data_IF_476155745563
#
_entry.id   IF_476155745563
#
_cell.length_a   1.000
_cell.length_b   1.000
_cell.length_c   1.000
_cell.angle_alpha   90.00
_cell.angle_beta   90.00
_cell.angle_gamma   90.00
#
_symmetry.space_group_name_H-M   'P 1'
#
loop_
_entity.id
_entity.type
_entity.pdbx_description
1 polymer ?
#
# COMPACT_ATOMS: atom_id res chain seq x y z
N UNK A 1 3.88 -8.30 11.56
CA UNK A 1 2.63 -8.07 10.87
C UNK A 1 1.61 -8.61 10.36
N UNK A 2 0.33 -8.23 10.26
CA UNK A 2 -0.43 -9.45 9.43
C UNK A 2 -0.71 -8.78 8.30
N UNK A 3 0.09 -9.35 7.13
CA UNK A 3 -0.70 -9.15 5.71
C UNK A 3 -2.05 -9.14 5.23
N UNK A 4 -2.86 -8.50 4.05
CA UNK A 4 -4.32 -8.74 4.05
C UNK A 4 -4.34 -9.92 3.02
N UNK A 5 -5.47 -11.49 2.85
CA UNK A 5 -5.02 -12.17 1.73
C UNK A 5 -4.97 -11.93 0.76
N UNK A 6 -4.01 -12.90 -0.12
CA UNK A 6 -3.11 -12.75 -1.02
C UNK A 6 -2.03 -11.84 -1.13
N UNK A 7 -1.59 -11.02 -0.13
CA UNK A 7 -0.15 -10.30 -0.47
C UNK A 7 0.39 -11.21 0.18
N UNK A 8 2.01 -10.99 0.08
CA UNK A 8 3.32 -11.21 0.44
C UNK A 8 4.32 -10.20 0.97
N UNK A 9 5.49 -10.48 1.42
CA UNK A 9 6.08 -9.51 1.84
C UNK A 9 6.94 -8.58 0.75
N UNK A 10 7.18 -9.46 -0.05
CA UNK A 10 7.01 -8.57 -1.52
C UNK A 10 6.51 -7.73 -1.97
N UNK A 11 4.83 -7.99 -1.92
CA UNK A 11 3.87 -7.00 -2.40
C UNK A 11 3.73 -5.76 -0.86
N UNK A 12 4.17 -5.96 -0.08
CA UNK A 12 4.14 -5.11 1.50
C UNK A 12 5.43 -3.88 1.16
N UNK A 13 6.99 -5.00 0.62
CA UNK A 13 8.01 -4.00 0.45
C UNK A 13 7.79 -3.28 -0.81
N UNK A 14 6.91 -3.67 -2.00
CA UNK A 14 6.79 -2.58 -2.86
C UNK A 14 5.64 -1.30 -3.08
N UNK A 15 4.99 -1.99 -2.22
CA UNK A 15 3.76 -0.66 -1.67
C UNK A 15 4.23 0.19 -0.78
N UNK A 16 5.29 0.18 0.59
CA UNK A 16 5.84 0.65 1.54
C UNK A 16 7.21 1.51 0.40
N UNK A 17 7.70 1.29 -0.35
CA UNK A 17 8.75 1.72 -1.30
C UNK A 17 7.69 2.89 -2.13
N UNK A 18 6.39 2.71 -2.85
CA UNK A 18 5.58 3.81 -3.56
C UNK A 18 5.39 4.84 -2.62
N UNK A 19 4.62 4.24 -1.20
CA UNK A 19 4.29 5.35 -0.26
C UNK A 19 5.18 5.95 0.52
N UNK A 20 6.78 6.04 -0.08
CA UNK A 20 7.77 6.37 0.55
C UNK A 20 7.64 7.52 -0.10
N UNK A 21 7.48 7.87 -2.07
CA UNK A 21 7.13 8.93 -2.66
C UNK A 21 6.55 9.87 -2.31
N UNK A 22 5.20 9.35 -1.57
CA UNK A 22 4.58 10.22 -1.05
C UNK A 22 4.27 10.96 0.24
N UNK A 23 5.01 10.57 1.02
CA UNK A 23 4.58 10.38 2.07
C UNK A 23 6.36 10.49 2.94
N UNK A 24 7.26 11.77 3.99
CA UNK A 24 8.18 11.62 4.29
C UNK A 24 8.20 11.24 6.01
N UNK A 25 6.98 11.25 6.26
CA UNK A 25 7.27 10.61 7.48
C UNK A 25 6.98 9.48 8.24
N UNK A 26 8.55 9.09 8.55
CA UNK A 26 8.86 7.59 8.82
C UNK A 26 8.07 7.04 9.89
N UNK A 27 6.90 7.75 10.53
CA UNK A 27 6.45 6.99 12.00
C UNK A 27 5.03 6.01 11.43
N UNK A 28 4.48 6.75 10.30
CA UNK A 28 3.40 6.23 9.94
C UNK A 28 3.89 5.12 8.44
N UNK A 29 4.96 4.87 7.98
CA UNK A 29 5.10 4.05 6.92
C UNK A 29 4.64 3.00 6.83
N UNK A 30 4.91 2.22 7.23
CA UNK A 30 3.93 0.83 7.83
C UNK A 30 2.39 0.79 7.59
N UNK A 31 2.19 1.33 8.63
CA UNK A 31 0.60 1.78 8.76
C UNK A 31 0.43 1.90 8.05
N UNK A 32 0.21 3.10 6.95
CA UNK A 32 -0.05 3.89 5.85
C UNK A 32 0.18 2.25 4.90
N UNK A 33 1.19 2.32 4.63
CA UNK A 33 1.37 0.92 3.53
C UNK A 33 0.05 -0.22 4.00
N UNK A 34 0.34 -0.63 5.01
CA UNK A 34 -0.83 -2.02 5.40
C UNK A 34 -2.47 -1.36 5.05
N UNK A 35 -2.87 -0.14 5.42
CA UNK A 35 -4.57 0.43 5.31
C UNK A 35 -4.58 0.88 3.70
N UNK A 36 -3.66 1.11 2.81
CA UNK A 36 -3.35 1.06 1.33
C UNK A 36 -4.08 -0.56 0.74
N UNK A 37 -3.02 -1.67 1.83
CA UNK A 37 -3.18 -3.17 0.75
C UNK A 37 -4.41 -3.36 1.48
N UNK A 38 -5.02 -2.95 2.47
CA UNK A 38 -6.41 -3.40 2.71
C UNK A 38 -7.69 -3.01 2.25
N UNK A 39 -7.06 -1.64 1.68
CA UNK A 39 -8.51 -1.09 0.87
C UNK A 39 -8.08 -1.67 -0.50
N UNK A 40 -6.90 -2.59 -0.97
CA UNK A 40 -7.11 -2.95 -2.08
C UNK A 40 -7.41 -4.12 -2.09
N UNK A 41 -7.16 -4.56 -1.62
CA UNK A 41 -7.89 -6.25 -0.89
C UNK A 41 -9.42 -5.79 -0.94
N UNK A 42 -10.07 -5.18 -0.11
CA UNK A 42 -11.13 -4.67 -0.08
C UNK A 42 -11.88 -4.69 -1.22
N UNK A 43 -11.64 -4.25 -2.30
CA UNK A 43 -12.05 -3.76 -3.57
C UNK A 43 -11.90 -4.48 -4.29
N UNK A 44 -11.41 -6.14 -3.90
CA UNK A 44 -10.96 -6.68 -5.58
C UNK A 44 -9.77 -6.41 -6.31
N UNK A 45 -9.03 -5.13 -5.36
CA UNK A 45 -7.74 -5.42 -6.31
C UNK A 45 -6.75 -6.47 -6.55
N UNK A 46 -5.67 -6.36 -6.95
CA UNK A 46 -4.87 -6.94 -6.95
C UNK A 46 -3.36 -6.57 -6.41
N UNK A 47 -2.46 -7.19 -6.04
CA UNK A 47 -1.02 -6.26 -5.57
C UNK A 47 -0.09 -6.20 -6.48
N UNK A 48 -0.72 -5.60 -8.18
CA UNK A 48 0.29 -5.10 -8.64
C UNK A 48 0.76 -3.83 -8.87
N UNK A 49 1.58 -3.36 -8.96
CA UNK A 49 2.80 -2.26 -9.30
C UNK A 49 1.86 -1.35 -9.36
N UNK A 50 0.73 -1.40 -10.75
CA UNK A 50 -0.30 -0.18 -11.42
C UNK A 50 -1.02 -0.17 -9.95
N UNK A 51 -2.11 -1.11 -9.70
CA UNK A 51 -3.17 -0.85 -8.45
C UNK A 51 -2.74 -0.44 -7.56
N UNK A 52 -1.30 -0.52 -6.54
CA UNK A 52 -0.92 0.07 -5.73
C UNK A 52 -0.61 1.47 -5.95
N UNK A 53 -0.12 1.98 -6.80
CA UNK A 53 0.45 2.94 -7.12
C UNK A 53 -0.99 3.95 -7.55
N UNK A 54 -2.58 3.61 -7.80
CA UNK A 54 -3.70 3.80 -7.89
C UNK A 54 -4.13 4.13 -6.36
N UNK A 55 -3.96 2.96 -5.78
CA UNK A 55 -4.72 3.05 -4.11
C UNK A 55 -3.94 3.95 -3.39
N UNK A 56 -2.31 4.41 -3.98
CA UNK A 56 -1.33 5.19 -2.66
C UNK A 56 -2.13 6.78 -3.43
N UNK A 57 -2.13 7.01 -4.82
CA UNK A 57 -2.36 8.14 -4.85
C UNK A 57 -3.78 8.49 -4.10
N UNK A 58 -4.84 7.85 -4.57
CA UNK A 58 -5.99 8.07 -3.88
C UNK A 58 -6.15 8.49 -2.56
N UNK A 59 -5.48 7.55 -1.30
CA UNK A 59 -5.24 7.38 -0.08
C UNK A 59 -4.70 8.89 -0.41
N UNK A 60 -3.49 9.24 -0.45
CA UNK A 60 -2.87 10.56 -0.50
C UNK A 60 -3.99 12.04 -0.48
N UNK A 61 -4.69 11.99 -1.96
CA UNK A 61 -5.46 12.73 -2.47
C UNK A 61 -4.34 13.51 -3.56
N UNK A 62 -3.65 12.50 -4.35
CA UNK A 62 -2.62 13.21 -5.27
C UNK A 62 -3.68 12.57 -7.18
#
# INVERSE_FOLDING_TARGET
MKLPYGANEDNFKKCKKIVSEFTNDNKNLDEATLEIMNIAYSTGGDYSDEILLEYVKAYFNW
#
